data_IF_016482554682
#
_entry.id   IF_016482554682
#
_cell.length_a   1.000
_cell.length_b   1.000
_cell.length_c   1.000
_cell.angle_alpha   90.00
_cell.angle_beta   90.00
_cell.angle_gamma   90.00
#
_symmetry.space_group_name_H-M   'P 1'
#
loop_
_entity.id
_entity.type
_entity.pdbx_description
1 polymer ?
#
# COMPACT_ATOMS: atom_id res chain seq x y z
N UNK A 1 -0.51 -15.67 4.82
CA UNK A 1 -1.12 -15.27 3.69
C UNK A 1 0.12 -15.55 2.28
N UNK A 2 1.51 -16.48 2.67
CA UNK A 2 2.34 -16.85 1.59
C UNK A 2 1.81 -18.42 0.91
N UNK A 3 1.46 -19.19 2.36
CA UNK A 3 1.04 -20.42 2.27
C UNK A 3 -0.63 -20.32 1.32
N UNK A 4 -1.32 -19.64 1.87
CA UNK A 4 -2.90 -19.63 1.40
C UNK A 4 -2.70 -18.69 -0.20
N UNK A 5 -1.99 -18.03 -0.57
CA UNK A 5 -1.72 -17.53 -2.24
C UNK A 5 -0.28 -18.76 -3.45
N UNK A 6 0.42 -18.71 -2.37
CA UNK A 6 1.52 -19.31 -3.21
C UNK A 6 1.34 -20.94 -3.49
N UNK A 7 1.03 -21.65 -2.19
CA UNK A 7 1.26 -23.08 -2.63
C UNK A 7 -0.19 -23.20 -2.44
N UNK A 8 -1.26 -22.83 -2.19
CA UNK A 8 -2.40 -23.63 -1.87
C UNK A 8 -3.06 -23.55 -3.63
N UNK A 9 -3.08 -22.51 -3.99
CA UNK A 9 -3.77 -22.41 -5.77
C UNK A 9 -2.86 -23.45 -6.28
N UNK A 10 -1.56 -24.37 -6.24
CA UNK A 10 -1.35 -24.70 -7.25
C UNK A 10 -1.87 -26.81 -6.69
N UNK A 11 -3.20 -26.93 -6.14
CA UNK A 11 -2.95 -28.11 -4.72
C UNK A 11 -4.57 -28.13 -5.68
N UNK A 12 -4.78 -28.96 -5.94
CA UNK A 12 -6.38 -29.79 -5.72
C UNK A 12 -7.06 -30.08 -4.60
N UNK A 13 -6.26 -30.32 -3.62
CA UNK A 13 -6.73 -30.45 -1.90
C UNK A 13 -6.08 -29.60 -0.91
N UNK A 14 -6.96 -29.87 0.02
CA UNK A 14 -6.45 -28.87 1.35
C UNK A 14 -5.17 -29.19 2.14
N UNK A 15 -4.63 -29.16 2.26
CA UNK A 15 -3.68 -29.36 3.64
C UNK A 15 -4.60 -30.13 4.99
N UNK A 16 -3.79 -31.13 4.93
CA UNK A 16 -4.44 -32.01 6.88
C UNK A 16 -3.77 -30.73 7.96
N UNK A 17 -4.21 -30.60 8.51
CA UNK A 17 -4.00 -29.75 9.84
C UNK A 17 -2.74 -29.74 10.12
N UNK A 18 -2.04 -30.63 10.59
CA UNK A 18 -0.57 -30.68 10.79
C UNK A 18 0.61 -30.45 10.07
N UNK A 19 -0.12 -31.12 9.17
CA UNK A 19 0.93 -30.36 7.33
C UNK A 19 0.86 -28.74 7.34
N UNK A 20 -0.84 -28.17 7.25
CA UNK A 20 -0.75 -26.80 7.16
C UNK A 20 0.22 -25.95 8.16
N UNK A 21 -0.02 -26.53 9.60
CA UNK A 21 0.84 -25.87 10.67
C UNK A 21 2.32 -25.76 10.38
N UNK A 22 2.47 -27.06 10.19
CA UNK A 22 3.99 -27.27 9.33
C UNK A 22 4.61 -26.56 8.53
N UNK A 23 3.96 -26.03 7.32
CA UNK A 23 3.87 -25.62 6.14
C UNK A 23 3.77 -23.81 6.62
N UNK A 24 3.22 -23.76 7.70
CA UNK A 24 3.01 -22.53 7.94
C UNK A 24 4.62 -21.64 9.07
N UNK A 25 4.56 -22.57 10.00
CA UNK A 25 6.16 -22.74 10.89
C UNK A 25 7.39 -22.14 9.68
N UNK A 26 8.04 -23.58 8.52
CA UNK A 26 8.40 -23.55 7.93
C UNK A 26 8.76 -22.26 6.82
N UNK A 27 7.38 -21.36 6.27
CA UNK A 27 6.99 -20.30 5.66
C UNK A 27 7.73 -19.20 6.41
N UNK A 28 7.60 -19.23 7.94
CA UNK A 28 7.60 -18.13 8.61
C UNK A 28 9.28 -18.07 9.03
N UNK A 29 9.90 -19.22 9.28
CA UNK A 29 11.32 -19.12 9.01
C UNK A 29 12.14 -18.85 7.98
N UNK A 30 11.50 -19.21 7.20
CA UNK A 30 12.12 -18.63 5.43
C UNK A 30 12.20 -17.56 4.92
N UNK A 31 11.10 -16.69 5.56
CA UNK A 31 11.01 -15.85 5.85
C UNK A 31 12.14 -14.81 6.30
N UNK A 32 12.17 -15.15 7.74
CA UNK A 32 13.45 -14.98 8.65
C UNK A 32 14.51 -15.04 8.29
N UNK A 33 15.23 -15.93 7.67
CA UNK A 33 16.18 -16.28 7.18
C UNK A 33 16.36 -15.34 6.06
N UNK A 34 15.15 -15.21 4.88
CA UNK A 34 15.33 -14.27 4.10
C UNK A 34 16.08 -12.87 4.44
N UNK A 35 14.89 -12.03 5.50
CA UNK A 35 15.23 -11.04 5.77
C UNK A 35 16.97 -10.67 6.59
N UNK A 36 17.08 -12.19 7.16
CA UNK A 36 18.50 -12.00 8.28
C UNK A 36 19.63 -11.76 6.86
N UNK A 37 19.57 -12.50 5.93
CA UNK A 37 20.53 -12.51 4.85
C UNK A 37 20.34 -11.05 3.88
N UNK A 38 19.06 -11.04 3.76
CA UNK A 38 18.96 -9.63 2.97
C UNK A 38 19.62 -8.13 3.71
N UNK A 39 19.35 -8.47 5.05
CA UNK A 39 19.66 -7.28 6.00
C UNK A 39 21.50 -6.96 6.15
N UNK A 40 22.05 -8.27 5.66
CA UNK A 40 23.67 -8.66 5.59
C UNK A 40 24.16 -8.58 4.67
N UNK A 41 23.70 -8.39 3.64
CA UNK A 41 24.42 -8.44 2.48
C UNK A 41 23.71 -7.38 1.84
N UNK A 42 22.57 -6.31 2.74
CA UNK A 42 22.30 -5.19 1.92
C UNK A 42 22.82 -4.46 2.01
N UNK A 43 23.87 -3.34 1.88
CA UNK A 43 24.54 -1.84 2.24
C UNK A 43 23.61 -0.85 2.18
N UNK A 44 22.97 0.05 2.47
CA UNK A 44 22.45 1.41 2.59
C UNK A 44 23.38 2.49 2.38
N UNK A 45 23.30 2.80 1.02
CA UNK A 45 24.04 3.72 0.52
C UNK A 45 23.27 5.62 0.41
N UNK A 46 22.21 4.84 1.04
CA UNK A 46 21.01 6.17 0.91
C UNK A 46 20.58 7.10 2.29
N UNK A 47 19.78 8.13 2.75
CA UNK A 47 19.37 8.74 3.51
C UNK A 47 18.11 7.65 3.63
N UNK A 48 18.19 7.23 5.09
CA UNK A 48 16.51 6.35 5.29
C UNK A 48 15.55 6.81 4.35
N UNK A 49 15.01 7.41 4.44
CA UNK A 49 13.92 8.49 4.03
C UNK A 49 13.37 8.32 2.54
N UNK A 50 15.11 8.71 2.01
CA UNK A 50 14.59 7.91 0.23
C UNK A 50 14.79 6.50 -0.04
N UNK A 51 15.32 5.84 1.12
CA UNK A 51 15.76 4.63 1.04
C UNK A 51 13.50 4.08 1.07
N UNK A 52 13.61 4.27 2.21
CA UNK A 52 11.71 3.83 2.15
C UNK A 52 11.05 4.58 1.03
N UNK A 53 11.02 5.97 0.64
CA UNK A 53 10.59 6.13 -0.56
C UNK A 53 10.64 5.14 -1.77
N UNK A 54 11.76 4.84 -2.09
CA UNK A 54 12.19 3.56 -3.26
C UNK A 54 11.69 2.73 -2.79
N UNK A 55 11.99 2.03 -2.01
CA UNK A 55 11.78 0.74 -1.49
C UNK A 55 9.64 0.75 -1.53
N UNK A 56 9.01 1.66 -1.38
CA UNK A 56 7.63 1.86 -1.26
C UNK A 56 7.16 1.90 -2.53
N UNK A 57 8.24 2.49 -3.39
CA UNK A 57 7.74 2.48 -5.04
C UNK A 57 7.37 1.13 -5.76
N UNK A 58 8.48 -0.63 -5.24
CA UNK A 58 8.45 -1.17 -5.35
C UNK A 58 7.02 -1.83 -5.16
N UNK A 59 6.08 -1.50 -3.97
CA UNK A 59 5.16 -2.02 -3.62
C UNK A 59 4.03 -1.09 -4.58
N UNK A 60 3.88 -0.24 -4.13
CA UNK A 60 2.39 1.21 -3.83
C UNK A 60 2.81 1.77 -5.50
N UNK A 61 3.75 1.50 -6.24
CA UNK A 61 4.09 2.39 -7.29
C UNK A 61 2.90 1.69 -8.42
N UNK A 62 2.48 0.24 -8.73
CA UNK A 62 1.41 -0.22 -9.39
C UNK A 62 0.44 -0.85 -8.33
N UNK A 63 0.16 -0.93 -7.24
CA UNK A 63 -1.04 -0.95 -7.18
C UNK A 63 -1.89 0.07 -6.72
N UNK A 64 -1.69 1.05 -6.35
CA UNK A 64 -2.54 2.22 -6.40
C UNK A 64 -3.53 2.43 -7.62
N UNK A 65 -2.73 2.43 -8.87
CA UNK A 65 -3.99 2.16 -9.98
C UNK A 65 -4.65 1.48 -10.29
N UNK A 66 -3.95 -0.15 -9.73
CA UNK A 66 -4.45 -1.49 -9.22
C UNK A 66 -6.02 -1.57 -8.71
N UNK A 67 -6.09 -0.69 -7.68
CA UNK A 67 -7.00 -0.71 -6.51
C UNK A 67 -8.38 0.28 -7.11
N UNK A 68 -7.56 1.37 -6.92
CA UNK A 68 -8.47 2.40 -7.60
C UNK A 68 -9.54 2.16 -8.89
N UNK A 69 -8.23 1.56 -10.02
CA UNK A 69 -9.06 1.00 -11.66
C UNK A 69 -10.09 0.16 -11.34
N UNK A 70 -9.61 -1.03 -10.65
CA UNK A 70 -10.03 -2.11 -10.35
C UNK A 70 -11.47 -2.04 -9.22
N UNK A 71 -11.66 -0.77 -8.59
CA UNK A 71 -12.94 -0.81 -8.03
C UNK A 71 -13.47 0.31 -8.24
N UNK A 72 -13.24 1.35 -9.23
CA UNK A 72 -14.46 2.42 -9.36
C UNK A 72 -14.26 2.17 -11.08
N UNK A 73 -13.77 1.33 -11.89
CA UNK A 73 -13.71 1.18 -13.37
C UNK A 73 -13.97 0.49 -14.00
N UNK A 74 -14.64 0.49 -14.96
CA UNK A 74 -15.60 -1.19 -15.20
C UNK A 74 -14.59 -1.54 -16.11
N UNK A 75 -13.90 -1.08 -17.09
CA UNK A 75 -12.89 -1.02 -17.71
C UNK A 75 -11.70 -2.14 -17.77
N UNK A 76 -11.78 -1.79 -15.53
CA UNK A 76 -10.26 -2.34 -15.88
C UNK A 76 -10.20 -3.84 -16.22
N UNK A 77 -8.92 -4.65 -16.63
CA UNK A 77 -8.73 -5.95 -16.86
C UNK A 77 -7.74 -6.73 -16.08
N UNK A 78 -7.50 -7.42 -15.58
CA UNK A 78 -6.58 -8.34 -15.37
C UNK A 78 -5.35 -8.32 -16.14
N UNK A 79 -4.99 -8.32 -17.02
CA UNK A 79 -3.83 -7.99 -17.78
C UNK A 79 -3.34 -6.74 -17.50
N UNK A 80 -4.06 -5.84 -17.52
CA UNK A 80 -4.04 -4.47 -16.87
C UNK A 80 -3.11 -4.24 -15.55
N UNK A 81 -3.95 -4.53 -14.81
CA UNK A 81 -3.69 -5.01 -13.23
C UNK A 81 -2.13 -5.30 -12.76
N UNK A 82 -1.69 -6.68 -14.05
CA UNK A 82 -0.66 -7.62 -13.97
C UNK A 82 0.24 -6.46 -14.59
N UNK A 83 0.11 -5.80 -15.50
CA UNK A 83 1.33 -5.03 -16.24
C UNK A 83 1.35 -3.78 -15.27
N UNK A 84 0.54 -2.85 -14.97
CA UNK A 84 0.71 -1.61 -14.37
C UNK A 84 2.11 -2.08 -12.64
N UNK A 85 1.45 -3.58 -11.86
CA UNK A 85 2.27 -3.81 -10.87
C UNK A 85 3.64 -4.37 -11.81
N UNK A 86 4.06 -4.92 -12.40
CA UNK A 86 5.15 -5.40 -13.06
C UNK A 86 6.04 -3.90 -13.75
N UNK A 87 5.16 -3.42 -13.90
CA UNK A 87 6.13 -1.92 -14.59
C UNK A 87 6.46 -0.94 -13.22
N UNK A 88 5.37 -0.73 -12.01
CA UNK A 88 5.60 -0.26 -10.80
C UNK A 88 7.05 -1.28 -9.96
N UNK A 89 7.36 -2.40 -9.82
CA UNK A 89 7.91 -3.37 -9.83
C UNK A 89 9.34 -2.88 -9.89
N UNK A 90 9.54 -2.99 -11.41
CA UNK A 90 10.35 -2.54 -12.43
C UNK A 90 10.93 -1.80 -12.19
N UNK A 91 10.49 -0.50 -11.81
CA UNK A 91 10.96 0.89 -11.86
C UNK A 91 10.82 1.20 -10.54
N UNK A 92 11.08 0.57 -9.64
CA UNK A 92 11.06 0.66 -8.05
C UNK A 92 12.50 -0.44 -7.65
N UNK A 93 12.67 -1.84 -8.34
CA UNK A 93 13.80 -2.29 -8.15
C UNK A 93 14.62 -1.81 -9.25
N UNK A 94 14.30 -1.30 -10.42
CA UNK A 94 15.66 -0.48 -11.01
C UNK A 94 16.40 0.51 -10.59
N UNK A 95 15.53 1.22 -9.77
CA UNK A 95 16.06 2.60 -9.09
C UNK A 95 16.67 2.06 -7.88
N UNK A 96 16.77 0.83 -7.16
CA UNK A 96 17.52 0.30 -5.66
C UNK A 96 18.42 -0.12 -6.60
N UNK A 97 18.46 -0.86 -7.33
CA UNK A 97 20.09 -1.45 -8.30
C UNK A 97 21.05 -0.76 -8.79
N UNK A 98 20.27 0.52 -9.38
CA UNK A 98 20.78 1.83 -9.73
C UNK A 98 21.80 1.99 -8.30
N UNK A 99 20.91 2.55 -7.59
CA UNK A 99 21.67 3.63 -6.49
C UNK A 99 22.56 2.34 -5.83
N UNK A 100 22.59 1.16 -5.97
CA UNK A 100 23.52 0.28 -5.66
C UNK A 100 24.83 -0.02 -6.33
N UNK A 101 24.69 0.87 -7.53
CA UNK A 101 26.23 1.09 -8.30
C UNK A 101 27.23 1.53 -8.06
N UNK A 102 28.19 1.10 -7.78
CA UNK A 102 29.32 2.13 -7.45
C UNK A 102 29.62 3.14 -8.48
N UNK A 103 30.22 4.49 -8.37
CA UNK A 103 30.63 5.07 -9.32
C UNK A 103 31.73 4.55 -9.92
N UNK A 104 32.89 4.15 -9.03
CA UNK A 104 33.63 3.39 -9.15
C UNK A 104 34.08 2.31 -10.00
N UNK A 105 32.82 1.34 -10.24
CA UNK A 105 32.54 0.43 -10.87
C UNK A 105 32.46 1.01 -12.52
N UNK A 106 31.98 2.21 -12.25
CA UNK A 106 31.41 3.04 -13.60
C UNK A 106 32.46 3.66 -14.74
N UNK A 107 33.45 3.82 -13.72
CA UNK A 107 34.61 4.22 -14.24
C UNK A 107 35.25 3.14 -15.55
N UNK A 108 35.72 1.97 -15.15
CA UNK A 108 36.12 0.92 -15.53
C UNK A 108 35.34 0.33 -17.28
N UNK A 109 34.51 0.78 -17.22
CA UNK A 109 33.27 0.74 -18.03
C UNK A 109 33.68 1.99 -19.52
N UNK A 110 34.82 2.08 -19.90
CA UNK A 110 35.02 2.99 -20.94
C UNK A 110 34.87 2.94 -22.39
N UNK A 111 34.11 2.03 -22.71
CA UNK A 111 33.27 1.58 -24.09
C UNK A 111 32.19 1.81 -24.21
N UNK A 112 31.33 2.32 -23.56
CA UNK A 112 29.86 2.43 -23.61
C UNK A 112 29.68 3.97 -22.97
N UNK A 113 29.69 4.36 -23.31
CA UNK A 113 30.02 5.87 -22.91
C UNK A 113 28.40 6.46 -23.06
N UNK A 114 27.82 6.13 -23.71
CA UNK A 114 26.14 6.46 -23.86
C UNK A 114 25.57 5.73 -22.50
N UNK A 115 25.48 4.49 -22.10
CA UNK A 115 25.05 3.75 -21.21
C UNK A 115 26.10 4.08 -19.35
N UNK A 116 26.88 4.76 -19.71
CA UNK A 116 27.35 5.59 -18.37
C UNK A 116 26.90 6.68 -18.33
N UNK A 117 26.22 7.78 -19.58
CA UNK A 117 25.75 8.66 -19.45
C UNK A 117 24.19 8.55 -18.63
N UNK A 118 23.37 7.30 -19.39
CA UNK A 118 22.04 7.11 -18.66
C UNK A 118 22.13 6.84 -17.41
N UNK A 119 23.49 5.86 -16.86
CA UNK A 119 23.06 5.23 -15.60
C UNK A 119 23.47 6.38 -14.60
N UNK A 120 24.76 7.30 -15.27
CA UNK A 120 24.27 8.45 -14.45
C UNK A 120 23.44 9.56 -13.81
N UNK A 121 22.41 9.58 -14.83
CA UNK A 121 21.43 10.43 -14.93
C UNK A 121 20.35 9.68 -13.74
N UNK A 122 20.31 7.89 -14.23
CA UNK A 122 19.40 7.68 -13.38
C UNK A 122 19.60 7.37 -11.90
N UNK A 123 21.24 7.83 -11.76
CA UNK A 123 22.21 7.34 -9.86
C UNK A 123 21.50 9.13 -10.07
N UNK A 124 20.71 9.86 -10.01
CA UNK A 124 21.28 11.52 -9.94
C UNK A 124 19.62 11.33 -9.50
N UNK A 125 18.49 10.78 -10.25
CA UNK A 125 16.91 10.76 -9.67
C UNK A 125 16.88 10.60 -8.27
N UNK A 126 16.07 11.47 -7.19
CA UNK A 126 16.16 10.97 -6.11
C UNK A 126 14.52 9.43 -5.86
N UNK A 127 14.85 9.52 -4.94
CA UNK A 127 14.02 7.61 -4.25
C UNK A 127 12.72 8.26 -4.41
N UNK A 128 12.38 9.86 -4.04
CA UNK A 128 10.63 10.61 -4.38
C UNK A 128 10.31 10.41 -5.54
N UNK A 129 11.40 10.88 -6.74
CA UNK A 129 10.76 10.60 -8.19
C UNK A 129 10.79 9.23 -8.65
N UNK A 130 11.39 8.78 -8.04
CA UNK A 130 11.49 7.33 -8.61
C UNK A 130 9.79 6.76 -8.33
N UNK A 131 9.47 6.98 -7.26
CA UNK A 131 8.41 6.96 -6.90
C UNK A 131 7.25 7.25 -7.53
N UNK A 132 7.18 8.65 -7.83
CA UNK A 132 6.39 9.80 -8.69
C UNK A 132 6.52 8.65 -9.96
N UNK A 133 7.77 8.50 -10.76
CA UNK A 133 7.30 8.19 -12.19
C UNK A 133 7.04 6.59 -12.34
N UNK A 134 7.07 6.00 -11.13
CA UNK A 134 6.15 4.59 -10.83
C UNK A 134 5.25 4.63 -10.68
N UNK A 135 4.28 5.99 -10.48
CA UNK A 135 2.98 5.71 -10.36
C UNK A 135 2.45 6.24 -11.51
N UNK A 136 3.39 7.38 -12.25
CA UNK A 136 2.75 7.56 -13.22
C UNK A 136 2.64 6.61 -13.91
N UNK A 137 3.66 6.25 -14.81
CA UNK A 137 4.36 5.09 -15.90
C UNK A 137 3.20 3.75 -15.25
N UNK A 138 2.98 3.50 -13.92
CA UNK A 138 1.92 2.48 -13.92
C UNK A 138 0.55 2.43 -13.82
N UNK A 139 0.12 4.45 -13.31
CA UNK A 139 -1.51 4.58 -13.68
C UNK A 139 -1.73 4.53 -15.50
N UNK A 140 -1.03 5.06 -16.63
CA UNK A 140 -0.61 5.08 -17.40
C UNK A 140 -0.59 3.86 -18.21
N UNK A 141 0.22 3.19 -18.32
CA UNK A 141 -0.05 1.78 -18.71
C UNK A 141 -1.34 1.05 -18.18
N UNK A 142 -2.06 0.86 -16.92
CA UNK A 142 -2.82 0.20 -16.69
C UNK A 142 -4.34 1.09 -17.24
N UNK A 143 -4.09 2.40 -17.23
CA UNK A 143 -5.37 2.59 -18.28
C UNK A 143 -5.23 2.56 -19.87
N UNK A 144 -3.57 2.71 -20.47
CA UNK A 144 -3.20 2.02 -22.23
C UNK A 144 -3.79 0.53 -21.99
N UNK A 145 -3.89 -0.32 -21.38
CA UNK A 145 -4.20 -1.71 -21.45
C UNK A 145 -5.48 -2.05 -21.11
N UNK A 146 -6.01 -1.54 -20.82
CA UNK A 146 -7.71 -1.75 -20.10
C UNK A 146 -8.21 -0.85 -21.40
N UNK A 147 -7.58 0.22 -22.12
CA UNK A 147 -8.79 0.38 -22.93
C UNK A 147 -8.14 -0.15 -24.37
N UNK A 148 -7.11 -0.52 -24.61
CA UNK A 148 -6.55 -1.61 -25.89
C UNK A 148 -6.87 -3.00 -25.46
N UNK A 149 -7.09 -3.52 -24.18
CA UNK A 149 -6.98 -4.89 -24.39
C UNK A 149 -8.89 -5.46 -23.91
N UNK A 150 -9.13 -6.81 -24.51
CA UNK A 150 -10.46 -7.08 -25.32
C UNK A 150 -11.29 -7.24 -23.45
N UNK A 151 -12.50 -6.57 -23.77
CA UNK A 151 -13.43 -6.71 -22.59
C UNK A 151 -14.13 -7.61 -22.21
N UNK A 152 -13.16 -8.28 -21.29
CA UNK A 152 -14.08 -9.19 -20.02
C UNK A 152 -14.75 -7.62 -18.96
N UNK A 153 -15.85 -7.84 -20.04
CA UNK A 153 -16.91 -6.89 -18.53
C UNK A 153 -16.87 -7.30 -17.28
N UNK A 154 -16.20 -6.76 -16.51
CA UNK A 154 -16.12 -7.24 -15.07
C UNK A 154 -17.85 -6.81 -14.29
N UNK A 155 -18.62 -7.98 -13.78
CA UNK A 155 -19.68 -7.54 -13.34
C UNK A 155 -19.47 -7.05 -11.66
N UNK A 156 -19.32 -5.37 -12.01
CA UNK A 156 -19.03 -4.65 -11.01
C UNK A 156 -19.93 -5.00 -9.48
N UNK A 157 -21.36 -5.04 -10.06
CA UNK A 157 -22.18 -5.64 -8.67
C UNK A 157 -22.08 -6.69 -8.25
N UNK A 158 -21.32 -7.72 -8.88
CA UNK A 158 -20.87 -8.93 -8.22
C UNK A 158 -19.61 -8.82 -7.37
N UNK A 159 -18.94 -7.48 -8.00
CA UNK A 159 -17.60 -7.49 -7.07
C UNK A 159 -17.94 -6.64 -5.84
N UNK A 160 -18.64 -6.02 -5.87
CA UNK A 160 -19.18 -4.78 -5.00
C UNK A 160 -20.38 -5.57 -4.28
N UNK A 161 -20.97 -6.67 -4.28
CA UNK A 161 -22.05 -7.16 -3.50
C UNK A 161 -23.37 -6.23 -3.36
N UNK A 162 -23.31 -5.72 -4.95
CA UNK A 162 -24.53 -4.78 -5.02
C UNK A 162 -25.62 -5.19 -5.26
N UNK A 163 -26.75 -4.92 -5.47
CA UNK A 163 -28.02 -4.93 -6.48
C UNK A 163 -28.24 -6.77 -5.90
N UNK A 164 -28.29 -7.79 -7.31
CA UNK A 164 -28.89 -9.01 -6.72
C UNK A 164 -27.87 -9.93 -6.19
N UNK A 165 -26.65 -9.43 -5.91
CA UNK A 165 -25.71 -10.26 -4.81
C UNK A 165 -25.96 -9.94 -3.57
N UNK A 166 -26.42 -8.41 -3.22
CA UNK A 166 -26.16 -7.86 -2.09
C UNK A 166 -26.92 -9.05 -0.75
N UNK A 167 -25.86 -8.93 0.21
CA UNK A 167 -26.03 -10.21 1.31
C UNK A 167 -27.60 -9.97 2.09
N UNK A 168 -28.31 -10.72 1.95
CA UNK A 168 -29.78 -10.52 2.56
C UNK A 168 -29.98 -9.42 3.84
N UNK A 169 -29.07 -9.58 4.67
CA UNK A 169 -28.86 -8.46 5.39
C UNK A 169 -28.37 -7.04 5.33
N UNK A 170 -27.77 -6.86 4.07
CA UNK A 170 -27.38 -5.30 3.49
C UNK A 170 -28.59 -4.27 2.91
N UNK A 171 -29.06 -5.45 2.40
CA UNK A 171 -30.77 -4.78 0.72
C UNK A 171 -31.39 -3.79 2.09
N UNK A 172 -31.51 -3.99 3.26
CA UNK A 172 -32.06 -3.05 4.59
C UNK A 172 -31.15 -1.57 4.57
N UNK A 173 -30.08 -1.80 4.01
CA UNK A 173 -29.35 -0.39 4.48
C UNK A 173 -29.31 0.02 2.95
N UNK A 174 -29.30 -0.61 2.32
CA UNK A 174 -28.98 -0.24 0.76
C UNK A 174 -30.16 0.67 -0.08
N UNK A 175 -31.70 0.45 0.40
CA UNK A 175 -32.44 1.05 -0.22
C UNK A 175 -33.10 2.66 0.74
N UNK A 176 -32.26 2.61 1.91
CA UNK A 176 -32.61 3.85 2.73
C UNK A 176 -31.88 5.17 1.53
N UNK A 177 -33.43 6.05 1.31
CA UNK A 177 -32.95 7.30 0.58
C UNK A 177 -31.60 7.80 1.59
N UNK A 178 -30.48 8.89 0.28
CA UNK A 178 -29.41 9.25 0.68
C UNK A 178 -30.12 10.26 1.77
N UNK A 179 -29.75 10.23 3.11
CA UNK A 179 -29.68 10.78 4.28
C UNK A 179 -29.03 12.03 4.27
N UNK A 180 -29.74 13.06 3.74
CA UNK A 180 -28.32 14.45 3.71
C UNK A 180 -27.77 14.80 5.78
N UNK A 181 -26.73 14.92 5.47
CA UNK A 181 -25.81 15.33 6.58
C UNK A 181 -24.55 14.51 7.23
N UNK A 182 -24.05 14.07 7.84
CA UNK A 182 -23.00 13.21 8.20
C UNK A 182 -22.96 12.29 7.55
N UNK A 183 -23.97 11.30 7.19
CA UNK A 183 -23.65 10.32 6.52
C UNK A 183 -23.57 10.26 4.73
N UNK A 184 -23.50 11.93 4.29
CA UNK A 184 -22.28 12.10 2.89
C UNK A 184 -21.20 11.59 3.35
N UNK A 185 -20.43 11.46 4.48
CA UNK A 185 -19.41 11.52 5.27
C UNK A 185 -19.05 9.87 5.16
N UNK A 186 -20.27 9.03 4.88
CA UNK A 186 -19.67 7.52 5.67
C UNK A 186 -19.82 7.29 6.69
N UNK A 187 -20.59 8.56 7.92
CA UNK A 187 -20.60 7.93 9.09
C UNK A 187 -21.54 7.88 9.38
N UNK A 188 -22.29 6.47 9.36
CA UNK A 188 -23.61 5.74 9.62
C UNK A 188 -24.16 5.50 11.11
N UNK A 189 -24.67 5.16 11.47
CA UNK A 189 -25.76 4.81 13.45
C UNK A 189 -24.18 3.77 14.02
N UNK A 190 -23.92 3.19 13.27
CA UNK A 190 -22.60 2.16 14.06
C UNK A 190 -21.49 3.30 14.61
N UNK A 191 -21.26 4.61 14.34
CA UNK A 191 -19.89 5.58 15.13
C UNK A 191 -20.45 5.82 16.04
N UNK A 192 -19.70 5.28 16.98
CA UNK A 192 -19.81 6.47 18.37
C UNK A 192 -19.54 7.83 18.11
N UNK A 193 -19.08 8.26 19.29
CA UNK A 193 -18.77 9.75 19.40
C UNK A 193 -17.66 9.82 19.37
N UNK A 194 -17.06 8.74 20.08
CA UNK A 194 -15.15 8.68 19.67
C UNK A 194 -14.86 8.48 18.42
N UNK A 195 -15.40 7.56 17.69
CA UNK A 195 -15.45 7.39 16.18
C UNK A 195 -15.47 8.61 15.10
N UNK A 196 -16.43 8.90 15.16
CA UNK A 196 -16.62 10.17 14.99
C UNK A 196 -15.82 11.28 14.60
N UNK A 197 -15.21 11.48 16.00
CA UNK A 197 -14.40 12.71 16.40
C UNK A 197 -13.18 12.43 15.58
N UNK A 198 -12.50 11.08 15.93
CA UNK A 198 -11.34 10.22 15.31
C UNK A 198 -11.67 10.81 13.71
N UNK A 199 -13.11 10.19 13.23
CA UNK A 199 -12.86 9.80 11.67
C UNK A 199 -12.77 11.42 11.23
N UNK A 200 -13.69 12.61 12.13
CA UNK A 200 -13.58 14.19 11.59
C UNK A 200 -11.63 14.75 11.69
N UNK A 201 -11.05 13.93 12.50
CA UNK A 201 -9.78 14.68 12.82
C UNK A 201 -9.02 14.30 11.80
N UNK A 202 -9.21 13.12 11.22
CA UNK A 202 -8.10 12.50 10.43
C UNK A 202 -8.32 13.51 8.75
N UNK A 203 -9.50 13.77 8.69
CA UNK A 203 -9.72 14.91 7.41
C UNK A 203 -9.46 16.01 7.46
N UNK A 204 -9.45 16.52 9.16
CA UNK A 204 -9.09 18.07 9.16
C UNK A 204 -7.60 17.83 9.07
N UNK A 205 -6.85 16.87 9.66
CA UNK A 205 -5.35 16.87 8.95
C UNK A 205 -4.71 16.45 7.74
N UNK A 206 -5.53 15.78 7.39
CA UNK A 206 -5.39 15.73 5.89
C UNK A 206 -5.93 16.65 5.11
N UNK A 207 -6.58 17.25 5.30
CA UNK A 207 -6.83 18.67 4.76
C UNK A 207 -6.67 19.78 4.93
N UNK A 208 -5.68 19.94 5.58
CA UNK A 208 -4.89 20.86 6.58
C UNK A 208 -3.64 20.61 5.94
N UNK A 209 -2.66 19.93 5.60
CA UNK A 209 -2.11 19.23 4.97
C UNK A 209 -1.72 19.37 3.46
N UNK A 210 -3.08 19.47 3.08
CA UNK A 210 -3.00 19.38 1.52
C UNK A 210 -3.50 20.82 1.12
N UNK A 211 -3.85 21.88 2.28
CA UNK A 211 -4.00 22.86 2.04
C UNK A 211 -2.45 24.13 2.14
N UNK A 212 -1.56 23.26 3.19
CA UNK A 212 -0.23 23.76 3.13
C UNK A 212 0.42 23.50 2.03
N UNK A 213 -0.17 22.10 1.41
CA UNK A 213 0.93 21.59 0.08
C UNK A 213 0.68 22.64 -0.98
N UNK A 214 -0.62 22.97 -1.19
CA UNK A 214 -1.15 23.64 -2.42
C UNK A 214 -1.09 25.46 -2.08
N UNK A 215 -0.88 25.60 -1.09
CA UNK A 215 -0.80 27.53 -0.56
C UNK A 215 1.13 27.37 -0.63
N UNK A 216 1.60 26.48 -0.13
CA UNK A 216 2.87 26.71 0.04
C UNK A 216 3.61 26.37 -1.65
N UNK A 217 3.06 25.92 -2.31
CA UNK A 217 3.55 25.41 -3.83
C UNK A 217 3.74 26.48 -4.70
N UNK A 218 2.04 27.11 -4.73
CA UNK A 218 2.15 28.35 -5.60
C UNK A 218 2.65 29.83 -4.58
N UNK A 219 2.98 29.77 -3.08
CA UNK A 219 3.56 31.02 -3.04
C UNK A 219 5.06 30.56 -3.36
N UNK A 220 5.60 29.33 -3.02
CA UNK A 220 6.92 29.07 -3.22
C UNK A 220 7.70 29.07 -5.02
N UNK A 221 6.20 28.95 -5.57
CA UNK A 221 6.39 29.66 -7.26
C UNK A 221 6.03 31.01 -7.76
N UNK A 222 6.01 31.80 -6.47
CA UNK A 222 5.51 32.88 -6.92
C UNK A 222 6.79 33.66 -5.85
N UNK A 223 7.35 33.67 -5.35
CA UNK A 223 8.21 33.75 -4.74
C UNK A 223 9.57 33.20 -4.18
N UNK A 224 10.89 33.43 -4.34
CA UNK A 224 11.94 33.03 -3.87
C UNK A 224 11.87 32.93 -2.33
N UNK A 225 11.97 31.60 -1.81
CA UNK A 225 11.63 31.30 -0.44
C UNK A 225 13.38 30.67 0.40
N UNK A 226 14.05 31.24 1.01
CA UNK A 226 14.98 31.37 1.18
C UNK A 226 15.26 29.87 1.99
N UNK A 227 16.70 29.46 2.46
CA UNK A 227 16.57 28.20 2.55
C UNK A 227 16.81 28.63 3.78
N UNK A 228 16.55 29.34 5.02
CA UNK A 228 16.97 29.87 6.25
C UNK A 228 15.17 29.47 6.43
N UNK A 229 14.63 29.87 5.80
CA UNK A 229 13.20 29.60 5.79
C UNK A 229 12.06 28.18 5.64
N UNK A 230 13.10 27.56 4.46
CA UNK A 230 12.87 26.14 4.61
C UNK A 230 13.00 25.42 5.99
N UNK A 231 14.45 26.03 6.41
CA UNK A 231 14.68 25.25 7.74
C UNK A 231 14.27 25.32 9.01
N UNK A 232 13.35 26.40 8.92
CA UNK A 232 12.70 26.58 10.01
C UNK A 232 10.78 25.87 10.07
N UNK A 233 10.63 26.03 8.65
CA UNK A 233 9.44 25.19 8.52
C UNK A 233 9.68 23.90 8.61
N UNK A 234 11.00 22.87 7.83
CA UNK A 234 11.09 22.34 8.88
C UNK A 234 11.10 21.64 10.17
N UNK A 235 11.87 22.28 10.61
CA UNK A 235 12.04 22.41 12.03
C UNK A 235 10.42 22.57 12.80
N UNK A 236 9.93 23.13 12.73
CA UNK A 236 8.11 23.24 12.98
C UNK A 236 7.88 21.93 12.85
N UNK A 237 7.80 21.39 11.37
CA UNK A 237 6.82 20.26 11.17
C UNK A 237 7.30 18.58 11.64
N UNK A 238 8.96 18.91 12.16
CA UNK A 238 9.45 18.12 13.12
C UNK A 238 9.01 17.71 14.53
N UNK A 239 9.02 18.78 15.18
CA UNK A 239 8.27 19.18 16.33
C UNK A 239 7.18 18.78 16.55
N UNK A 240 5.86 19.30 15.17
CA UNK A 240 4.76 18.89 15.36
C UNK A 240 4.47 17.29 15.24
N UNK A 241 5.03 16.81 14.44
CA UNK A 241 4.82 15.35 14.37
C UNK A 241 5.66 14.77 15.39
N UNK A 242 6.51 15.13 16.08
CA UNK A 242 6.95 14.08 17.11
C UNK A 242 6.22 14.41 18.52
N UNK A 243 5.20 15.37 18.61
CA UNK A 243 4.35 15.59 19.55
C UNK A 243 3.10 14.59 19.05
N UNK A 244 2.47 14.94 18.15
CA UNK A 244 1.66 13.99 17.31
C UNK A 244 1.90 12.46 17.67
N UNK A 245 3.55 12.15 17.57
CA UNK A 245 3.53 10.42 17.18
C UNK A 245 3.57 10.24 18.54
N UNK A 246 4.36 10.81 19.96
CA UNK A 246 4.00 10.44 21.25
C UNK A 246 2.56 10.52 21.56
N UNK A 247 1.70 11.07 21.41
CA UNK A 247 0.11 10.65 21.23
C UNK A 247 -0.48 9.98 21.15
N UNK A 248 -0.19 9.33 19.57
CA UNK A 248 -0.53 7.96 18.96
C UNK A 248 0.34 7.00 19.43
N UNK A 249 1.33 7.08 19.98
CA UNK A 249 2.15 6.00 20.47
C UNK A 249 1.11 5.25 21.66
N UNK A 250 1.03 6.37 22.56
CA UNK A 250 0.53 5.98 23.56
C UNK A 250 -0.90 5.48 23.65
N UNK A 251 -1.42 6.06 22.42
CA UNK A 251 -2.81 5.36 22.45
C UNK A 251 -3.10 3.98 21.95
N UNK A 252 -2.50 3.96 20.75
CA UNK A 252 -2.27 2.65 20.45
C UNK A 252 -1.56 1.34 21.05
N UNK A 253 -1.12 1.48 22.06
CA UNK A 253 -0.28 0.95 22.91
C UNK A 253 -1.22 0.71 23.87
N UNK A 254 -2.12 1.45 24.64
CA UNK A 254 -2.90 1.32 25.18
C UNK A 254 -4.32 0.16 24.53
N UNK A 255 -4.91 0.85 23.45
CA UNK A 255 -5.77 0.40 22.70
C UNK A 255 -4.72 -1.42 21.93
N UNK A 256 -3.63 -1.41 21.66
CA UNK A 256 -3.53 -2.84 21.19
C UNK A 256 -3.29 -3.75 22.47
N UNK A 257 -3.11 -3.48 24.05
CA UNK A 257 -2.78 -4.17 24.80
C UNK A 257 -4.46 -4.78 25.12
N UNK A 258 -5.10 -4.19 25.18
CA UNK A 258 -6.87 -4.49 25.28
C UNK A 258 -7.25 -5.17 24.17
N UNK A 259 -6.74 -5.00 23.01
CA UNK A 259 -7.35 -5.92 21.91
C UNK A 259 -6.52 -7.46 22.00
N UNK A 260 -5.57 -7.33 22.44
CA UNK A 260 -4.70 -8.40 22.85
C UNK A 260 -5.44 -8.85 23.84
N UNK A 261 -5.53 -8.75 25.05
CA UNK A 261 -6.56 -9.14 25.91
C UNK A 261 -7.85 -9.94 25.31
N UNK A 262 -8.57 -8.76 24.99
CA UNK A 262 -9.62 -9.34 23.66
C UNK A 262 -9.50 -10.46 23.35
N UNK A 263 -8.70 -10.84 22.23
CA UNK A 263 -7.90 -11.68 21.87
C UNK A 263 -7.23 -13.01 22.45
N UNK A 264 -7.23 -13.09 23.44
CA UNK A 264 -6.67 -13.99 24.03
C UNK A 264 -7.54 -14.54 24.56
N UNK A 265 -9.08 -13.65 25.26
CA UNK A 265 -10.25 -14.03 26.10
C UNK A 265 -10.96 -14.89 25.03
N UNK A 266 -11.15 -14.40 24.09
CA UNK A 266 -12.27 -15.30 22.62
C UNK A 266 -11.33 -16.39 22.72
N UNK A 267 -10.05 -16.60 22.05
CA UNK A 267 -9.23 -17.61 21.51
C UNK A 267 -9.31 -18.72 22.46
N UNK A 268 -9.48 -18.66 23.99
CA UNK A 268 -9.51 -19.34 25.17
C UNK A 268 -10.86 -19.90 25.03
N UNK A 269 -12.14 -19.39 24.69
CA UNK A 269 -13.69 -19.45 24.88
C UNK A 269 -13.79 -19.88 23.75
N UNK A 270 -13.48 -19.74 22.62
CA UNK A 270 -14.53 -20.56 21.14
C UNK A 270 -14.15 -21.67 20.88
N UNK A 271 -15.05 -22.48 20.69
CA UNK A 271 -14.45 -23.55 20.20
C UNK A 271 -14.12 -24.05 18.85
N UNK A 272 -12.89 -23.95 18.93
CA UNK A 272 -12.32 -24.27 17.49
C UNK A 272 -12.91 -25.47 16.59
N UNK A 273 -13.43 -24.80 15.56
CA UNK A 273 -14.07 -25.71 14.97
C UNK A 273 -12.92 -26.51 13.64
N UNK A 274 -11.99 -27.44 14.47
CA UNK A 274 -11.06 -28.04 13.99
C UNK A 274 -11.23 -28.67 12.24
N UNK A 275 -12.32 -29.03 11.70
CA UNK A 275 -12.90 -29.13 10.06
C UNK A 275 -12.70 -27.97 9.40
N UNK A 276 -12.66 -26.95 10.30
CA UNK A 276 -12.62 -25.75 9.43
C UNK A 276 -10.97 -25.36 8.60
N UNK A 277 -10.54 -25.91 7.36
CA UNK A 277 -9.30 -25.86 6.87
C UNK A 277 -9.17 -24.54 5.86
N UNK A 278 -10.51 -23.53 5.83
CA UNK A 278 -10.07 -22.00 5.37
C UNK A 278 -10.74 -22.40 3.74
N UNK A 279 -10.98 -23.43 3.27
CA UNK A 279 -11.61 -23.17 2.30
C UNK A 279 -12.86 -23.11 2.22
N UNK A 280 -13.41 -22.31 1.12
CA UNK A 280 -15.05 -21.73 1.07
C UNK A 280 -15.27 -23.28 -0.04
N UNK A 281 -16.22 -23.92 0.58
CA UNK A 281 -16.73 -25.06 -0.10
C UNK A 281 -18.45 -24.64 -0.46
N UNK A 282 -18.40 -24.36 -2.02
CA UNK A 282 -19.34 -24.10 -2.00
C UNK A 282 -20.74 -25.03 -1.95
N UNK A 283 -21.33 -24.95 -1.13
CA UNK A 283 -22.33 -25.44 -1.41
C UNK A 283 -23.12 -24.80 -1.99
N UNK A 284 -23.50 -26.08 -3.54
CA UNK A 284 -24.18 -25.67 -4.99
C UNK A 284 -25.98 -24.97 -4.48
#
# INVERSE_FOLDING_TARGET
LLVKRFILPFRDKPFDKETHLRVLRYSIFGVAVFIFFFSLLFSQNQKIALYFALTAAIFSGGCGAVIIGGLYWERGTTAAAWTAMIIGAFIGVGGTLVKQVSVDWLSDVSSLATIKTILLYLMDINGQEYWGIGIASSSISYIFVSLVGNRSSIDMDKLLNRGRYSIKGEMAVVNKEPELGWKIFGMGAEFTKSDKLIYILNYVWTGMWTLIFIFGTVYNLSNPVSDSSWMKYWEYYIYLNMAVSIIIIVWFTVGGISDLKHMISSLQSDHRDHGDDGWVHNEG
#
